data_IF_616732168045
#
_entry.id   IF_616732168045
#
_cell.length_a   1.000
_cell.length_b   1.000
_cell.length_c   1.000
_cell.angle_alpha   90.00
_cell.angle_beta   90.00
_cell.angle_gamma   90.00
#
_symmetry.space_group_name_H-M   'P 1'
#
loop_
_entity.id
_entity.type
_entity.pdbx_description
1 polymer ?
#
# COMPACT_ATOMS: atom_id res chain seq x y z
N UNK A 1 16.43 -74.76 14.58
CA UNK A 1 16.84 -73.82 15.72
C UNK A 1 16.91 -72.19 15.19
N UNK A 2 17.98 -72.58 14.50
CA UNK A 2 18.40 -70.95 13.53
C UNK A 2 18.00 -70.01 13.30
N UNK A 3 16.52 -70.44 12.43
CA UNK A 3 15.58 -69.69 12.18
C UNK A 3 14.57 -68.92 12.79
N UNK A 4 14.52 -69.86 14.53
CA UNK A 4 13.53 -69.20 15.24
C UNK A 4 13.98 -68.10 16.04
N UNK A 5 15.58 -68.23 16.03
CA UNK A 5 16.33 -66.91 16.84
C UNK A 5 16.65 -66.13 15.92
N UNK A 6 16.26 -65.97 14.24
CA UNK A 6 16.62 -65.20 13.67
C UNK A 6 14.99 -64.30 13.64
N UNK A 7 13.65 -64.69 13.62
CA UNK A 7 12.42 -64.42 14.08
C UNK A 7 12.71 -63.67 14.99
N UNK A 8 12.51 -64.08 16.23
CA UNK A 8 12.80 -63.37 17.29
C UNK A 8 13.50 -62.09 17.25
N UNK A 9 14.93 -62.56 16.53
CA UNK A 9 15.76 -60.64 16.19
C UNK A 9 15.35 -59.87 15.77
N UNK A 10 14.37 -60.29 14.50
CA UNK A 10 13.63 -59.36 13.67
C UNK A 10 12.56 -58.36 14.00
N UNK A 11 11.93 -59.60 15.31
CA UNK A 11 10.62 -59.05 15.84
C UNK A 11 10.91 -58.12 16.77
N UNK A 12 12.16 -58.03 17.41
CA UNK A 12 12.91 -56.88 18.52
C UNK A 12 12.91 -56.05 17.60
N UNK A 13 13.50 -56.06 16.32
CA UNK A 13 14.07 -54.58 15.71
C UNK A 13 12.88 -54.26 15.02
N UNK A 14 12.23 -54.46 14.91
CA UNK A 14 10.32 -54.08 14.60
C UNK A 14 10.09 -53.25 15.45
N UNK A 15 9.75 -53.79 16.87
CA UNK A 15 8.95 -53.16 17.83
C UNK A 15 10.10 -52.11 18.30
N UNK A 16 11.47 -51.85 18.05
CA UNK A 16 12.34 -50.52 18.19
C UNK A 16 12.18 -50.18 17.44
N UNK A 17 12.01 -49.88 15.92
CA UNK A 17 11.54 -48.84 14.79
C UNK A 17 10.45 -48.26 15.26
N UNK A 18 9.44 -49.43 15.33
CA UNK A 18 8.23 -48.74 15.76
C UNK A 18 8.21 -47.54 16.69
N UNK A 19 8.71 -48.12 18.26
CA UNK A 19 8.91 -46.92 18.77
C UNK A 19 9.83 -45.49 18.24
N UNK A 20 10.60 -45.98 18.11
CA UNK A 20 11.52 -44.71 17.09
C UNK A 20 10.80 -44.02 16.79
N UNK A 21 9.76 -44.17 15.64
CA UNK A 21 8.76 -43.99 14.74
C UNK A 21 7.86 -42.44 15.12
N UNK A 22 7.34 -43.62 16.66
CA UNK A 22 6.27 -42.87 17.44
C UNK A 22 6.89 -41.72 18.10
N UNK A 23 7.94 -42.07 18.23
CA UNK A 23 8.99 -40.44 19.17
C UNK A 23 9.18 -39.58 17.84
N UNK A 24 9.08 -40.11 16.96
CA UNK A 24 9.53 -38.70 15.68
C UNK A 24 8.49 -38.38 15.17
N UNK A 25 6.95 -39.06 15.36
CA UNK A 25 6.40 -38.21 15.00
C UNK A 25 5.70 -37.71 15.95
N UNK A 26 5.70 -37.38 17.03
CA UNK A 26 5.46 -36.70 18.79
C UNK A 26 6.11 -35.85 18.39
N UNK A 27 7.98 -35.61 18.23
CA UNK A 27 8.40 -34.76 18.25
C UNK A 27 8.09 -33.91 16.69
N UNK A 28 7.71 -34.55 15.58
CA UNK A 28 7.59 -33.89 14.53
C UNK A 28 6.11 -33.05 14.91
N UNK A 29 4.96 -33.70 15.65
CA UNK A 29 3.65 -32.87 16.04
C UNK A 29 3.84 -31.73 17.09
N UNK A 30 4.93 -32.18 17.85
CA UNK A 30 5.28 -30.60 18.30
C UNK A 30 5.78 -29.77 17.79
N UNK A 31 7.10 -29.82 16.79
CA UNK A 31 7.15 -28.92 15.79
C UNK A 31 6.48 -28.37 15.09
N UNK A 32 4.75 -28.76 14.43
CA UNK A 32 4.31 -28.74 14.03
C UNK A 32 3.28 -27.74 14.56
N UNK A 33 3.22 -28.20 15.81
CA UNK A 33 2.10 -27.14 16.64
C UNK A 33 2.66 -26.13 16.69
N UNK A 34 4.19 -26.09 16.96
CA UNK A 34 4.76 -24.30 17.09
C UNK A 34 5.12 -24.32 15.83
N UNK A 35 5.05 -24.48 14.81
CA UNK A 35 4.94 -23.96 13.44
C UNK A 35 3.89 -23.77 12.84
N UNK A 36 2.66 -23.79 13.69
CA UNK A 36 1.07 -22.62 12.98
C UNK A 36 1.87 -21.39 12.63
N UNK A 37 2.45 -20.74 13.22
CA UNK A 37 2.86 -19.27 12.81
C UNK A 37 4.29 -19.41 12.61
N UNK A 38 4.73 -19.59 11.99
CA UNK A 38 6.41 -19.34 11.41
C UNK A 38 6.54 -18.62 9.85
N UNK A 39 5.40 -18.62 9.26
CA UNK A 39 5.43 -17.58 7.98
C UNK A 39 5.73 -16.33 8.06
N UNK A 40 5.02 -15.54 9.50
CA UNK A 40 4.71 -13.90 10.39
C UNK A 40 7.07 -14.17 10.69
N UNK A 41 7.28 -15.04 10.97
CA UNK A 41 8.47 -14.43 12.31
C UNK A 41 9.53 -15.65 11.25
N UNK A 42 9.72 -16.10 10.21
CA UNK A 42 10.80 -16.22 9.49
C UNK A 42 11.43 -14.86 9.15
N UNK A 43 13.03 -14.74 9.56
CA UNK A 43 13.52 -13.28 8.76
C UNK A 43 12.72 -13.52 7.27
N UNK A 44 12.79 -12.09 6.62
CA UNK A 44 12.43 -11.71 5.55
C UNK A 44 13.36 -12.21 4.51
N UNK A 45 14.50 -12.36 5.00
CA UNK A 45 15.32 -13.29 3.84
C UNK A 45 14.75 -14.71 3.70
N UNK A 46 14.62 -15.23 4.80
CA UNK A 46 13.83 -17.06 4.72
C UNK A 46 12.68 -16.90 4.01
N UNK A 47 12.35 -16.09 4.30
CA UNK A 47 10.47 -16.29 3.16
C UNK A 47 10.95 -15.34 2.01
N UNK A 48 11.99 -14.74 1.83
CA UNK A 48 12.42 -13.99 0.30
C UNK A 48 12.69 -15.55 -0.26
N UNK A 49 13.88 -16.40 0.35
CA UNK A 49 14.43 -17.63 -0.10
C UNK A 49 13.50 -18.72 -0.38
N UNK A 50 12.71 -18.47 0.33
CA UNK A 50 11.71 -20.16 0.36
C UNK A 50 10.21 -19.48 -1.26
N UNK A 51 9.86 -18.20 -1.07
CA UNK A 51 9.30 -17.60 -2.21
C UNK A 51 9.85 -17.32 -3.55
N UNK A 52 11.60 -16.98 -3.37
CA UNK A 52 12.32 -16.79 -4.76
C UNK A 52 13.20 -18.51 -4.84
N UNK A 53 12.93 -19.77 -4.08
CA UNK A 53 13.42 -20.48 -4.39
C UNK A 53 12.21 -22.07 -4.99
N UNK A 54 10.72 -21.13 -3.96
CA UNK A 54 9.42 -22.73 -4.32
C UNK A 54 8.69 -21.99 -4.95
N UNK A 55 8.49 -20.06 -5.23
CA UNK A 55 7.75 -19.63 -6.48
C UNK A 55 8.90 -19.94 -7.33
N UNK A 56 9.40 -20.63 -8.51
CA UNK A 56 10.31 -20.51 -9.67
C UNK A 56 10.78 -19.05 -9.79
N UNK A 57 11.59 -18.11 -9.44
CA UNK A 57 11.86 -16.72 -9.78
C UNK A 57 11.12 -16.82 -11.39
N UNK A 58 10.06 -16.15 -11.84
CA UNK A 58 10.31 -15.43 -12.57
C UNK A 58 11.41 -14.59 -13.11
N UNK A 59 12.40 -14.89 -13.25
CA UNK A 59 14.00 -14.57 -13.82
C UNK A 59 12.87 -13.60 -14.87
N UNK A 60 13.35 -12.43 -14.64
CA UNK A 60 12.91 -11.70 -16.00
C UNK A 60 14.15 -12.53 -17.07
N UNK A 61 13.88 -13.61 -17.43
CA UNK A 61 13.73 -13.90 -18.87
C UNK A 61 12.82 -12.62 -19.43
N UNK A 62 13.81 -11.99 -19.75
CA UNK A 62 13.22 -11.72 -21.71
C UNK A 62 12.57 -12.86 -22.45
N UNK A 63 11.17 -12.62 -22.45
CA UNK A 63 10.35 -13.24 -22.59
C UNK A 63 10.70 -13.56 -23.88
N UNK A 64 10.93 -14.61 -24.43
CA UNK A 64 11.05 -14.67 -25.98
C UNK A 64 9.60 -13.92 -26.48
N UNK A 65 9.31 -13.86 -27.75
CA UNK A 65 8.60 -13.15 -28.67
C UNK A 65 7.64 -13.73 -28.75
N UNK A 66 7.20 -15.27 -27.97
CA UNK A 66 6.49 -15.89 -28.32
C UNK A 66 5.36 -16.91 -27.23
N UNK A 67 5.64 -16.85 -25.96
CA UNK A 67 4.98 -17.35 -25.01
C UNK A 67 3.55 -16.50 -24.95
N UNK A 68 2.25 -16.82 -26.01
CA UNK A 68 1.45 -16.01 -25.72
C UNK A 68 0.69 -15.70 -23.83
N UNK A 69 0.79 -14.27 -23.87
CA UNK A 69 0.52 -14.07 -22.30
C UNK A 69 -0.55 -14.83 -21.53
N UNK A 70 -1.38 -15.39 -22.45
CA UNK A 70 -2.72 -16.65 -21.40
C UNK A 70 -2.45 -17.14 -21.10
N UNK A 71 -1.58 -18.36 -21.66
CA UNK A 71 -1.00 -19.51 -20.86
C UNK A 71 0.03 -19.59 -19.95
N UNK A 72 0.57 -18.05 -19.84
CA UNK A 72 1.44 -17.90 -18.53
C UNK A 72 0.57 -17.48 -17.56
N UNK A 73 -0.65 -16.81 -17.76
CA UNK A 73 -1.75 -16.26 -16.68
C UNK A 73 -2.28 -17.13 -16.21
N UNK A 74 -2.68 -18.45 -17.32
CA UNK A 74 -3.37 -19.74 -16.76
C UNK A 74 -2.70 -20.51 -16.01
N UNK A 75 -1.13 -20.64 -16.15
CA UNK A 75 -0.52 -21.39 -15.08
C UNK A 75 0.00 -20.74 -13.70
N UNK A 76 -0.59 -19.45 -14.15
CA UNK A 76 -0.56 -18.94 -12.62
C UNK A 76 -1.37 -19.27 -11.90
N UNK A 77 -2.70 -18.73 -12.53
CA UNK A 77 -3.90 -19.12 -11.89
C UNK A 77 -4.18 -20.64 -10.99
N UNK A 78 -3.56 -21.92 -12.05
CA UNK A 78 -3.60 -22.86 -11.48
C UNK A 78 -3.18 -22.90 -10.55
N UNK A 79 -1.68 -22.55 -10.35
CA UNK A 79 -0.66 -22.43 -9.09
C UNK A 79 -1.52 -21.76 -7.86
N UNK A 80 -2.04 -20.63 -7.95
CA UNK A 80 -2.86 -20.05 -6.73
C UNK A 80 -4.13 -20.67 -6.56
N UNK A 81 -5.04 -21.11 -7.41
CA UNK A 81 -6.06 -22.11 -7.07
C UNK A 81 -5.46 -23.25 -6.52
N UNK A 82 -4.36 -23.86 -6.57
CA UNK A 82 -3.63 -24.46 -5.92
C UNK A 82 -3.08 -24.41 -4.34
N UNK A 83 -2.72 -23.19 -4.60
CA UNK A 83 -2.24 -22.70 -2.75
C UNK A 83 -3.45 -22.15 -2.18
N UNK A 84 -4.09 -21.33 -2.60
CA UNK A 84 -5.71 -20.87 -1.79
C UNK A 84 -6.25 -22.15 -1.58
N UNK A 85 -6.70 -23.57 -2.15
CA UNK A 85 -7.15 -24.50 -1.73
C UNK A 85 -6.31 -25.20 -0.98
N UNK A 86 -4.97 -25.24 -0.51
CA UNK A 86 -4.00 -25.66 0.47
C UNK A 86 -4.01 -24.50 1.64
N UNK A 87 -3.77 -23.59 1.35
CA UNK A 87 -3.65 -22.78 2.53
C UNK A 87 -4.92 -22.31 3.64
N UNK A 88 -6.05 -23.21 3.16
CA UNK A 88 -7.18 -23.40 3.76
C UNK A 88 -7.96 -21.69 4.54
N UNK A 89 -7.77 -21.87 5.74
CA UNK A 89 -7.90 -20.56 6.84
C UNK A 89 -7.43 -19.59 6.84
N UNK A 90 -6.02 -19.74 6.58
CA UNK A 90 -5.09 -19.05 6.61
C UNK A 90 -5.00 -17.49 6.50
N UNK A 91 -4.93 -16.75 7.51
CA UNK A 91 -4.71 -14.99 6.60
C UNK A 91 -3.74 -14.61 5.15
N UNK A 92 -4.56 -13.72 4.01
CA UNK A 92 -3.87 -14.36 2.65
C UNK A 92 -3.40 -12.40 2.37
N UNK A 93 -2.08 -12.50 2.06
CA UNK A 93 -1.37 -11.39 1.51
C UNK A 93 -1.58 -11.69 -0.16
N UNK A 94 -2.16 -10.57 -0.77
CA UNK A 94 -2.77 -10.68 -2.30
C UNK A 94 -2.00 -9.43 -2.75
N UNK A 95 -0.89 -10.10 -3.99
CA UNK A 95 -0.35 -9.08 -4.50
C UNK A 95 -0.52 -9.18 -6.25
N UNK A 96 -1.39 -8.65 -7.03
CA UNK A 96 -2.24 -8.89 -7.99
C UNK A 96 -1.23 -7.67 -9.21
N UNK A 97 -0.90 -8.08 -9.93
CA UNK A 97 0.41 -6.64 -10.69
C UNK A 97 0.37 -6.92 -12.22
N UNK A 98 0.06 -6.37 -12.92
CA UNK A 98 -0.16 -6.51 -14.64
C UNK A 98 1.10 -5.93 -15.20
N UNK A 99 2.29 -5.95 -14.65
CA UNK A 99 3.86 -5.71 -15.05
C UNK A 99 3.81 -4.83 -16.09
N UNK A 100 3.03 -3.55 -16.82
CA UNK A 100 2.77 -2.73 -17.46
C UNK A 100 2.43 -3.20 -18.81
N UNK A 101 1.95 -4.68 -19.55
CA UNK A 101 1.39 -5.34 -20.19
C UNK A 101 -0.20 -4.91 -20.93
N UNK A 102 0.14 -4.16 -21.84
CA UNK A 102 -1.15 -3.36 -22.41
C UNK A 102 -1.56 -5.01 -22.72
N UNK A 103 -3.06 -4.70 -22.03
CA UNK A 103 -4.20 -5.85 -22.41
C UNK A 103 -4.96 -5.64 -23.61
N UNK A 104 -4.86 -7.02 -24.27
CA UNK A 104 -5.73 -7.67 -25.15
C UNK A 104 -7.16 -7.89 -23.98
N UNK A 105 -8.33 -7.65 -25.25
CA UNK A 105 -9.33 -7.84 -24.25
C UNK A 105 -9.36 -9.49 -23.84
N UNK A 106 -8.76 -10.65 -24.24
CA UNK A 106 -8.25 -11.81 -24.07
C UNK A 106 -7.05 -11.80 -22.36
N UNK A 107 -6.36 -10.94 -22.60
CA UNK A 107 -5.96 -10.60 -21.19
C UNK A 107 -6.44 -10.02 -19.92
N UNK A 108 -7.52 -9.27 -20.48
CA UNK A 108 -8.57 -8.52 -19.54
C UNK A 108 -9.32 -9.36 -19.08
N UNK A 109 -10.12 -10.27 -19.73
CA UNK A 109 -11.10 -11.45 -19.23
C UNK A 109 -10.26 -12.48 -18.48
N UNK A 110 -8.84 -12.53 -18.94
CA UNK A 110 -8.05 -13.59 -17.73
C UNK A 110 -7.95 -12.98 -16.62
N UNK A 111 -7.70 -11.78 -16.71
CA UNK A 111 -7.40 -10.75 -15.64
C UNK A 111 -8.31 -10.78 -14.27
N UNK A 112 -10.01 -10.66 -14.79
CA UNK A 112 -11.10 -10.62 -14.49
C UNK A 112 -11.52 -12.52 -13.70
N UNK A 113 -10.98 -13.25 -14.52
CA UNK A 113 -11.24 -14.52 -13.64
C UNK A 113 -10.73 -15.20 -12.56
N UNK A 114 -8.86 -14.33 -12.90
CA UNK A 114 -8.16 -14.62 -11.76
C UNK A 114 -8.31 -13.62 -11.01
N UNK A 115 -8.97 -12.09 -10.51
CA UNK A 115 -9.18 -11.27 -9.44
C UNK A 115 -10.85 -12.31 -9.15
N UNK A 116 -11.39 -12.79 -9.80
CA UNK A 116 -12.86 -12.80 -9.34
C UNK A 116 -12.60 -14.24 -8.25
N UNK A 117 -11.34 -14.93 -8.88
CA UNK A 117 -11.36 -15.99 -8.25
C UNK A 117 -10.66 -15.64 -6.76
N UNK A 118 -9.44 -15.30 -6.31
CA UNK A 118 -9.21 -14.42 -5.55
C UNK A 118 -9.92 -13.62 -4.37
N UNK A 119 -10.94 -12.90 -5.01
CA UNK A 119 -11.70 -12.27 -4.63
C UNK A 119 -12.68 -13.19 -3.57
N UNK A 120 -12.74 -14.63 -3.98
CA UNK A 120 -14.12 -15.25 -3.15
C UNK A 120 -13.57 -15.60 -2.13
N UNK A 121 -12.17 -15.34 -1.63
CA UNK A 121 -11.05 -15.71 -0.42
C UNK A 121 -11.20 -14.36 0.34
N UNK A 122 -11.47 -13.00 -0.14
CA UNK A 122 -11.82 -11.53 0.45
C UNK A 122 -11.69 -11.61 2.45
N UNK A 123 -12.60 -12.64 3.04
CA UNK A 123 -12.18 -12.45 4.27
C UNK A 123 -11.33 -12.78 4.98
N UNK A 124 -10.59 -13.46 4.33
CA UNK A 124 -9.30 -14.04 5.01
C UNK A 124 -7.74 -13.11 4.43
N UNK A 125 -8.41 -11.67 3.25
CA UNK A 125 -7.23 -10.72 3.30
C UNK A 125 -6.68 -10.21 4.71
N UNK A 126 -6.01 -10.31 4.71
CA UNK A 126 -4.81 -9.41 5.80
C UNK A 126 -4.21 -7.89 4.98
N UNK A 127 -3.53 -8.27 3.85
CA UNK A 127 -3.04 -7.12 2.98
C UNK A 127 -3.40 -7.50 1.47
N UNK A 128 -3.52 -6.53 0.16
CA UNK A 128 -3.57 -6.38 -0.77
C UNK A 128 -3.05 -5.16 -1.56
N UNK A 129 -2.66 -5.71 -2.35
CA UNK A 129 -1.78 -4.91 -3.26
C UNK A 129 -2.21 -5.56 -4.39
N UNK A 130 -3.05 -4.35 -5.95
CA UNK A 130 -4.14 -4.94 -6.44
C UNK A 130 -3.61 -3.65 -7.85
N UNK A 131 -3.69 -4.15 -9.03
CA UNK A 131 -4.00 -3.32 -10.55
C UNK A 131 -5.35 -3.42 -10.50
N UNK A 132 -5.91 -2.25 -10.66
CA UNK A 132 -7.26 -2.12 -11.13
C UNK A 132 -7.24 -1.81 -12.83
N UNK A 133 -8.07 -2.01 -13.49
CA UNK A 133 -8.27 -1.88 -14.56
C UNK A 133 -9.60 -0.79 -14.64
N UNK A 134 -9.48 0.10 -15.30
CA UNK A 134 -10.51 1.27 -15.10
C UNK A 134 -11.42 1.51 -16.03
N UNK A 135 -11.57 0.57 -16.72
CA UNK A 135 -12.55 0.16 -18.01
C UNK A 135 -13.56 -0.75 -17.41
N UNK A 136 -13.41 -1.05 -16.03
CA UNK A 136 -14.04 -1.76 -15.11
C UNK A 136 -14.83 -0.88 -13.99
N UNK A 137 -16.23 -0.74 -13.75
CA UNK A 137 -16.30 -0.39 -12.40
C UNK A 137 -16.18 -1.44 -11.80
N UNK A 138 -15.01 -1.65 -10.76
CA UNK A 138 -14.82 -2.78 -9.45
C UNK A 138 -15.83 -2.13 -8.46
N UNK A 139 -17.10 -2.84 -7.74
CA UNK A 139 -17.97 -2.35 -7.16
C UNK A 139 -17.36 -3.20 -6.17
N UNK A 140 -16.45 -2.83 -4.73
CA UNK A 140 -16.20 -3.67 -4.08
C UNK A 140 -16.87 -3.24 -2.87
N UNK A 141 -17.93 -3.73 -3.01
CA UNK A 141 -19.23 -4.48 -2.17
C UNK A 141 -19.14 -5.38 -1.10
N UNK A 142 -18.14 -5.32 -0.13
CA UNK A 142 -17.68 -6.23 0.93
C UNK A 142 -17.34 -5.97 2.08
N UNK A 143 -17.75 -6.93 3.28
CA UNK A 143 -17.11 -6.92 4.65
C UNK A 143 -15.80 -7.79 4.46
N UNK A 144 -14.55 -6.69 5.07
CA UNK A 144 -13.35 -7.81 4.64
C UNK A 144 -12.64 -7.30 5.84
N UNK A 145 -12.83 -8.38 7.14
CA UNK A 145 -12.43 -8.36 8.55
C UNK A 145 -11.04 -8.02 9.40
N UNK A 146 -10.19 -9.00 8.24
CA UNK A 146 -8.99 -9.40 8.34
C UNK A 146 -7.38 -8.01 7.89
N UNK A 147 -8.50 -7.41 6.69
CA UNK A 147 -7.82 -6.07 5.90
C UNK A 147 -6.99 -5.58 6.94
N UNK A 148 -5.81 -5.04 6.96
CA UNK A 148 -4.83 -4.22 7.60
C UNK A 148 -4.27 -3.15 6.69
N UNK A 149 -3.99 -3.31 5.43
CA UNK A 149 -3.14 -2.58 4.14
C UNK A 149 -3.89 -2.96 2.98
N UNK A 150 -4.33 -1.91 2.22
CA UNK A 150 -4.87 -2.13 1.29
C UNK A 150 -3.94 -0.82 -0.12
N UNK A 151 -3.34 -1.72 -1.32
CA UNK A 151 -2.45 -0.33 -1.94
C UNK A 151 -3.56 -1.04 -3.35
N UNK A 152 -4.31 -0.34 -4.02
CA UNK A 152 -5.22 -0.56 -5.36
C UNK A 152 -4.34 0.98 -6.36
N UNK A 153 -3.78 0.04 -7.16
CA UNK A 153 -2.71 1.19 -8.35
C UNK A 153 -3.91 1.12 -9.61
N UNK A 154 -4.07 1.92 -10.21
CA UNK A 154 -4.72 2.04 -11.45
C UNK A 154 -3.75 1.98 -12.27
N UNK A 155 -4.12 1.56 -13.80
CA UNK A 155 -3.13 1.69 -14.62
C UNK A 155 -4.05 2.63 -15.97
N UNK A 156 -3.52 3.70 -16.55
CA UNK A 156 -3.88 4.17 -17.44
C UNK A 156 -3.93 3.82 -19.04
N UNK A 157 -4.66 3.28 -19.36
CA UNK A 157 -4.52 2.89 -20.91
C UNK A 157 -4.82 3.66 -21.66
N UNK A 158 -5.81 4.39 -21.35
CA UNK A 158 -6.15 5.89 -22.32
C UNK A 158 -5.76 6.87 -21.74
N UNK A 159 -5.22 8.45 -22.71
CA UNK A 159 -5.36 9.85 -22.38
C UNK A 159 -6.62 9.85 -22.09
N UNK A 160 -7.88 9.46 -22.52
CA UNK A 160 -9.10 10.11 -22.39
C UNK A 160 -9.88 10.01 -20.71
N UNK A 161 -10.32 10.70 -20.46
CA UNK A 161 -10.90 10.98 -18.78
C UNK A 161 -11.73 9.70 -19.01
N UNK A 162 -11.26 8.67 -17.29
CA UNK A 162 -11.83 7.61 -17.13
C UNK A 162 -13.17 7.62 -16.98
N UNK A 163 -14.00 7.12 -17.63
CA UNK A 163 -15.59 6.59 -17.53
C UNK A 163 -15.86 5.80 -16.58
N UNK A 164 -15.29 5.06 -15.80
CA UNK A 164 -14.77 4.03 -15.17
C UNK A 164 -14.52 4.32 -13.40
N UNK A 165 -16.07 4.59 -12.27
CA UNK A 165 -15.32 5.17 -11.48
C UNK A 165 -15.83 3.99 -10.95
N UNK A 166 -14.27 3.51 -9.76
CA UNK A 166 -14.26 2.25 -8.47
C UNK A 166 -15.12 2.63 -7.74
N UNK A 167 -16.03 2.05 -7.06
CA UNK A 167 -16.92 1.90 -6.11
C UNK A 167 -16.39 1.32 -4.81
N UNK A 168 -15.51 1.71 -4.10
CA UNK A 168 -14.92 1.25 -2.71
C UNK A 168 -16.01 1.14 -1.65
N UNK A 169 -16.78 0.17 -1.73
CA UNK A 169 -17.77 0.18 -0.86
C UNK A 169 -17.88 -0.75 0.63
N UNK A 170 -16.13 -1.32 1.19
CA UNK A 170 -15.87 -2.31 1.80
C UNK A 170 -15.64 -1.84 3.36
N UNK A 171 -15.99 -2.81 4.12
CA UNK A 171 -16.43 -2.46 5.41
C UNK A 171 -14.52 -3.28 5.87
N UNK A 172 -13.69 -2.46 6.41
CA UNK A 172 -12.48 -3.42 6.87
C UNK A 172 -12.49 -2.59 7.89
N UNK A 173 -13.16 -3.14 9.36
CA UNK A 173 -12.45 -2.76 10.59
C UNK A 173 -10.84 -2.82 11.18
N UNK A 174 -10.47 -3.40 10.68
CA UNK A 174 -8.49 -3.18 10.65
C UNK A 174 -7.99 -2.83 9.98
N UNK A 175 -8.63 -1.85 9.27
CA UNK A 175 -7.62 -1.16 7.81
C UNK A 175 -6.64 -0.59 8.78
N UNK A 176 -5.64 0.05 8.57
CA UNK A 176 -4.33 1.21 9.02
C UNK A 176 -3.67 1.29 7.81
N UNK A 177 -3.28 0.90 6.50
CA UNK A 177 -2.96 1.71 5.77
C UNK A 177 -3.52 1.74 4.09
N UNK A 178 -3.83 2.55 3.36
CA UNK A 178 -4.60 2.49 2.52
C UNK A 178 -3.32 3.91 1.39
N UNK A 179 -2.94 3.13 0.59
CA UNK A 179 -2.46 3.49 -1.02
C UNK A 179 -3.44 3.49 -2.11
N UNK A 180 -3.65 4.36 -2.53
CA UNK A 180 -4.38 4.23 -4.19
C UNK A 180 -4.30 5.97 -5.26
N UNK A 181 -4.78 5.14 -6.18
CA UNK A 181 -5.44 6.35 -7.16
C UNK A 181 -7.01 6.24 -6.69
N UNK A 182 -7.73 7.84 -6.43
CA UNK A 182 -8.58 7.29 -6.21
C UNK A 182 -9.43 8.33 -6.83
N UNK A 183 -8.84 9.82 -7.39
CA UNK A 183 -9.41 10.71 -7.99
C UNK A 183 -10.40 10.66 -7.15
N UNK A 184 -12.05 11.23 -8.17
CA UNK A 184 -13.42 11.38 -7.44
C UNK A 184 -13.72 10.72 -6.84
N UNK A 185 -13.43 9.57 -6.68
CA UNK A 185 -13.70 7.76 -6.04
C UNK A 185 -13.01 8.02 -4.91
N UNK A 186 -12.10 9.38 -3.85
CA UNK A 186 -12.30 8.98 -2.75
C UNK A 186 -13.55 9.53 -1.50
N UNK A 187 -14.41 9.88 -2.13
CA UNK A 187 -15.84 10.09 -1.54
C UNK A 187 -16.07 8.93 -1.02
N UNK A 188 -16.05 7.56 -1.32
CA UNK A 188 -16.41 6.42 -0.77
C UNK A 188 -15.33 6.08 0.36
N UNK A 189 -13.74 6.65 0.27
CA UNK A 189 -13.70 5.86 1.68
C UNK A 189 -14.09 7.03 3.10
N UNK A 190 -14.64 7.94 3.04
CA UNK A 190 -15.67 8.78 3.70
C UNK A 190 -16.88 8.31 3.85
N UNK A 191 -17.76 7.32 3.17
CA UNK A 191 -18.81 7.11 3.38
C UNK A 191 -18.85 5.96 4.23
N UNK A 192 -18.07 4.86 4.89
CA UNK A 192 -17.99 4.13 5.81
C UNK A 192 -16.58 4.07 6.61
N UNK A 193 -17.03 4.64 7.78
CA UNK A 193 -16.35 4.22 9.15
C UNK A 193 -14.93 4.29 9.42
N UNK A 194 -14.28 3.54 8.28
CA UNK A 194 -12.96 3.00 8.45
C UNK A 194 -11.67 3.66 9.02
N UNK A 195 -11.99 4.88 8.48
CA UNK A 195 -11.06 6.24 8.11
C UNK A 195 -10.55 6.41 9.98
N UNK A 196 -11.33 6.50 10.39
CA UNK A 196 -10.65 6.53 12.62
C UNK A 196 -9.30 5.81 12.64
N UNK A 197 -9.34 4.91 12.08
CA UNK A 197 -8.19 3.90 12.73
C UNK A 197 -6.54 3.75 10.98
N UNK A 198 -7.40 4.60 10.40
CA UNK A 198 -6.26 4.87 9.06
C UNK A 198 -4.68 5.79 9.83
N UNK A 199 -3.60 5.31 9.87
CA UNK A 199 -2.13 5.57 10.05
C UNK A 199 -1.55 5.79 9.30
N UNK A 200 -1.57 5.55 7.80
CA UNK A 200 -0.78 5.91 6.52
C UNK A 200 -1.59 6.07 5.79
N UNK A 201 -1.88 6.69 5.04
CA UNK A 201 -2.25 7.02 3.25
C UNK A 201 -1.40 7.39 2.41
N UNK A 202 -1.81 6.80 1.36
CA UNK A 202 -0.74 7.70 0.12
C UNK A 202 -1.99 7.50 -0.91
N UNK A 203 -2.40 8.61 -1.08
CA UNK A 203 -3.66 9.67 -2.10
C UNK A 203 -3.07 10.16 -2.98
N UNK A 204 -3.26 9.43 -4.46
CA UNK A 204 -2.86 10.05 -5.65
C UNK A 204 -3.61 10.61 -6.32
N UNK A 205 -3.52 11.74 -7.26
CA UNK A 205 -4.52 12.39 -7.66
C UNK A 205 -5.94 13.11 -6.98
N UNK A 206 -5.72 13.15 -5.75
CA UNK A 206 -7.30 14.00 -5.17
C UNK A 206 -7.40 14.90 -4.96
N UNK A 207 -8.58 15.93 -5.18
CA UNK A 207 -8.75 17.08 -5.02
C UNK A 207 -8.53 17.76 -3.75
N UNK A 208 -7.83 19.18 -3.61
CA UNK A 208 -7.87 19.76 -2.11
C UNK A 208 -9.22 19.55 -0.93
N UNK A 209 -10.09 19.67 -1.38
CA UNK A 209 -11.72 19.51 -0.77
C UNK A 209 -11.98 17.97 -0.58
N UNK A 210 -11.92 17.18 -1.05
CA UNK A 210 -11.68 15.61 -0.64
C UNK A 210 -10.49 15.11 0.46
N UNK A 211 -9.43 15.99 0.07
CA UNK A 211 -8.23 15.12 1.30
C UNK A 211 -9.00 15.89 2.40
N UNK A 212 -9.35 17.24 2.55
CA UNK A 212 -9.30 17.43 3.75
C UNK A 212 -10.79 17.33 4.31
N UNK A 213 -11.65 16.66 3.91
CA UNK A 213 -12.88 15.86 4.37
C UNK A 213 -12.06 14.35 4.88
N UNK A 214 -11.20 14.21 4.33
CA UNK A 214 -10.45 12.77 4.06
C UNK A 214 -10.04 12.95 5.64
N UNK A 215 -9.01 13.70 5.94
CA UNK A 215 -8.25 13.93 7.11
C UNK A 215 -9.09 14.48 8.59
N UNK A 216 -10.23 15.22 7.99
CA UNK A 216 -11.30 15.76 9.36
C UNK A 216 -11.77 13.76 9.77
N UNK A 217 -11.78 12.99 9.20
CA UNK A 217 -11.86 11.22 9.36
C UNK A 217 -11.39 10.61 10.21
N UNK A 218 -9.39 11.19 10.33
CA UNK A 218 -8.37 10.36 10.47
C UNK A 218 -7.51 11.16 11.78
N UNK A 219 -8.21 10.70 12.81
CA UNK A 219 -7.46 11.51 13.80
C UNK A 219 -6.15 10.92 14.36
N UNK A 220 -6.39 9.36 13.77
CA UNK A 220 -5.27 8.65 14.04
C UNK A 220 -4.14 8.94 13.26
N UNK A 221 -4.01 9.53 12.05
CA UNK A 221 -2.88 9.61 11.00
C UNK A 221 -1.85 10.20 11.61
N UNK A 222 -0.57 9.35 11.36
CA UNK A 222 0.82 9.36 11.63
C UNK A 222 1.33 9.47 10.26
N UNK A 223 1.27 9.09 8.74
CA UNK A 223 1.77 9.42 7.90
C UNK A 223 1.05 9.57 6.55
N UNK A 224 1.10 10.79 6.15
CA UNK A 224 0.24 11.20 4.70
C UNK A 224 1.44 11.25 3.44
N UNK A 225 0.86 11.04 2.38
CA UNK A 225 1.32 11.48 1.42
C UNK A 225 0.01 11.58 0.25
N UNK A 226 0.20 12.85 -0.12
CA UNK A 226 -0.86 13.56 -1.19
C UNK A 226 -0.38 14.30 -2.47
N UNK A 227 -0.97 13.36 -3.44
CA UNK A 227 -0.30 13.62 -4.69
C UNK A 227 -1.98 14.43 -4.96
N UNK A 228 -1.89 15.82 -5.01
CA UNK A 228 -3.16 16.80 -5.52
C UNK A 228 -3.39 16.65 -6.95
N UNK A 229 -4.14 16.73 -7.12
CA UNK A 229 -4.72 16.64 -9.00
C UNK A 229 -5.36 18.52 -9.09
N UNK A 230 -5.33 19.49 -10.05
CA UNK A 230 -5.87 20.30 -9.88
C UNK A 230 -7.39 19.91 -10.58
N UNK A 231 -8.37 20.91 -9.50
CA UNK A 231 -9.99 19.84 -10.26
C UNK A 231 -10.37 20.80 -10.99
N UNK A 232 -9.76 21.51 -12.13
CA UNK A 232 -10.21 22.15 -12.95
C UNK A 232 -11.24 20.97 -13.77
N UNK A 233 -11.55 20.28 -13.76
CA UNK A 233 -12.51 18.82 -14.20
C UNK A 233 -13.41 18.84 -12.88
N UNK A 234 -14.20 19.58 -13.00
CA UNK A 234 -16.32 19.60 -12.61
C UNK A 234 -16.26 18.59 -11.56
N UNK A 235 -15.19 17.65 -11.30
CA UNK A 235 -16.10 16.65 -9.77
C UNK A 235 -15.90 17.24 -8.27
N UNK A 236 -15.36 18.55 -8.86
CA UNK A 236 -15.70 19.34 -6.61
C UNK A 236 -16.19 20.30 -7.03
N UNK A 237 -16.83 20.68 -7.63
CA UNK A 237 -17.71 21.85 -8.21
C UNK A 237 -19.02 21.78 -7.00
N UNK A 238 -19.40 22.24 -6.06
CA UNK A 238 -20.33 22.17 -5.19
C UNK A 238 -20.22 21.24 -3.87
N UNK A 239 -19.15 20.74 -3.96
CA UNK A 239 -18.69 20.35 -2.38
C UNK A 239 -18.14 21.34 -1.86
N UNK A 240 -18.57 21.93 -0.52
CA UNK A 240 -18.36 22.78 1.04
C UNK A 240 -16.99 22.09 1.36
N UNK A 241 -16.00 22.95 1.15
CA UNK A 241 -14.93 23.09 1.88
C UNK A 241 -15.09 22.94 3.46
N UNK A 242 -15.02 22.04 4.06
CA UNK A 242 -14.68 22.03 5.78
C UNK A 242 -14.36 22.81 6.29
N UNK A 243 -15.24 23.74 7.09
CA UNK A 243 -14.44 25.16 7.89
C UNK A 243 -13.56 24.96 9.21
N UNK A 244 -13.13 23.60 9.48
CA UNK A 244 -11.80 23.37 10.18
C UNK A 244 -11.97 21.69 10.01
N UNK A 245 -10.20 21.52 10.53
CA UNK A 245 -9.99 20.58 10.62
C UNK A 245 -9.70 19.85 12.10
N UNK A 246 -9.97 18.97 12.75
CA UNK A 246 -9.38 18.59 14.20
C UNK A 246 -7.95 18.35 13.60
N UNK A 247 -7.12 19.23 14.87
CA UNK A 247 -5.90 18.69 15.58
C UNK A 247 -4.98 17.68 15.10
N UNK A 248 -4.33 16.90 13.99
CA UNK A 248 -3.39 16.01 13.59
C UNK A 248 -2.83 15.65 14.30
N UNK A 249 -2.91 15.25 15.65
CA UNK A 249 -1.74 15.53 17.04
C UNK A 249 -0.94 14.25 16.47
N UNK A 250 -1.44 13.43 15.71
CA UNK A 250 -0.29 11.89 15.36
C UNK A 250 0.87 12.09 14.20
N UNK A 251 0.25 13.02 13.27
CA UNK A 251 0.47 13.10 12.04
C UNK A 251 2.48 13.63 12.14
N UNK A 252 2.96 12.88 12.07
CA UNK A 252 4.90 12.89 11.85
C UNK A 252 5.25 13.27 10.65
N UNK A 253 4.83 12.62 9.35
CA UNK A 253 5.04 12.98 8.31
C UNK A 253 3.98 13.14 7.32
N UNK A 254 4.17 13.94 6.36
CA UNK A 254 3.42 14.84 5.60
C UNK A 254 4.25 14.89 3.86
N UNK A 255 4.00 14.16 3.45
CA UNK A 255 4.71 14.75 1.61
C UNK A 255 3.23 15.13 1.01
N UNK A 256 3.55 16.10 0.34
CA UNK A 256 1.86 16.62 -0.79
C UNK A 256 3.10 17.36 -1.76
N UNK A 257 2.30 16.27 -2.73
CA UNK A 257 2.87 16.70 -4.65
C UNK A 257 1.88 17.68 -5.09
N UNK A 258 2.49 18.63 -5.73
CA UNK A 258 0.78 19.01 -6.62
C UNK A 258 1.67 19.41 -8.17
N UNK A 259 1.01 18.99 -8.91
CA UNK A 259 1.31 19.54 -10.39
C UNK A 259 0.75 20.09 -10.57
N UNK A 260 1.75 21.75 -10.99
CA UNK A 260 1.49 22.53 -11.03
C UNK A 260 0.39 23.75 -10.28
N UNK A 261 0.30 24.73 -10.96
CA UNK A 261 -1.25 25.75 -10.24
C UNK A 261 -2.20 24.84 -9.67
N UNK A 262 -2.23 25.25 -8.53
CA UNK A 262 -3.35 24.24 -7.73
C UNK A 262 -3.98 25.40 -6.76
N UNK A 263 -4.65 26.30 -7.19
CA UNK A 263 -5.50 27.65 -6.72
C UNK A 263 -5.89 27.34 -4.62
N UNK A 264 -6.71 26.50 -4.62
CA UNK A 264 -7.04 26.03 -3.52
C UNK A 264 -6.17 25.02 -2.80
N UNK A 265 -4.21 24.82 -2.59
CA UNK A 265 -4.02 24.38 -1.75
C UNK A 265 -3.43 24.96 -0.52
N UNK A 266 -4.00 26.71 -0.42
CA UNK A 266 -3.72 27.76 0.50
C UNK A 266 -4.84 26.95 1.50
N UNK A 267 -5.70 27.18 0.74
CA UNK A 267 -7.03 26.92 1.70
C UNK A 267 -7.04 25.12 2.72
N UNK A 268 -6.65 24.30 1.68
CA UNK A 268 -6.55 23.18 2.36
C UNK A 268 -5.14 23.04 3.59
N UNK A 269 -4.00 23.69 3.20
CA UNK A 269 -2.76 23.91 3.85
C UNK A 269 -3.32 25.26 5.10
N UNK A 270 -4.07 25.99 4.88
CA UNK A 270 -4.59 26.59 6.37
C UNK A 270 -5.44 26.06 6.97
N UNK A 271 -6.46 24.90 6.60
CA UNK A 271 -6.89 23.77 7.35
C UNK A 271 -6.27 23.45 8.42
N UNK A 272 -4.97 22.43 7.85
CA UNK A 272 -4.05 21.41 8.73
C UNK A 272 -3.23 22.13 9.88
N UNK A 273 -3.79 21.52 11.12
CA UNK A 273 -3.18 21.77 12.05
C UNK A 273 -2.34 20.35 12.60
N UNK A 274 -1.17 20.31 13.05
CA UNK A 274 -0.02 19.14 13.13
C UNK A 274 0.84 19.36 14.04
N UNK A 275 0.72 19.87 15.16
CA UNK A 275 1.91 20.45 16.23
C UNK A 275 2.63 19.27 16.24
N UNK A 276 2.38 17.74 15.86
CA UNK A 276 3.84 17.03 15.88
C UNK A 276 4.73 16.44 14.79
N UNK A 277 4.66 17.50 13.68
CA UNK A 277 4.76 16.88 12.55
C UNK A 277 6.32 17.20 12.17
N UNK A 278 7.10 16.40 11.80
CA UNK A 278 8.51 15.97 12.23
C UNK A 278 9.36 16.09 10.58
N UNK A 279 8.42 16.19 9.93
CA UNK A 279 8.59 15.92 8.54
C UNK A 279 7.72 16.33 7.60
N UNK A 280 8.47 17.46 7.12
CA UNK A 280 7.33 18.13 5.87
C UNK A 280 7.89 18.07 4.34
N UNK A 281 7.19 17.39 3.41
CA UNK A 281 8.35 16.98 1.80
C UNK A 281 6.77 18.29 1.24
N UNK A 282 7.54 19.21 0.11
CA UNK A 282 6.77 19.92 -0.51
C UNK A 282 7.09 20.06 -1.87
N UNK A 283 6.19 20.10 -3.07
CA UNK A 283 6.80 19.91 -4.24
C UNK A 283 6.42 21.69 -4.75
N UNK A 284 7.63 22.00 -5.28
CA UNK A 284 6.88 23.69 -5.82
C UNK A 284 7.80 23.76 -7.46
N UNK A 285 6.68 24.11 -8.33
CA UNK A 285 7.35 23.24 -9.74
C UNK A 285 7.50 25.33 -10.07
N UNK A 286 7.80 25.85 -9.52
CA UNK A 286 8.57 27.33 -10.03
C UNK A 286 9.76 27.19 -9.24
N UNK A 287 10.66 28.49 -9.63
CA UNK A 287 11.70 29.20 -8.90
C UNK A 287 10.69 30.12 -7.75
N UNK A 288 10.86 29.85 -6.51
CA UNK A 288 9.93 30.41 -6.04
C UNK A 288 10.41 31.90 -5.45
N UNK A 289 9.97 33.14 -5.32
CA UNK A 289 10.45 34.44 -5.17
C UNK A 289 9.99 34.25 -3.45
N UNK A 290 10.52 35.49 -2.80
CA UNK A 290 11.16 35.51 -1.27
C UNK A 290 9.01 35.61 -0.86
N UNK A 291 8.02 35.97 -1.50
CA UNK A 291 6.99 36.13 -1.17
C UNK A 291 6.13 34.71 -0.89
N UNK A 292 6.31 34.06 -1.96
CA UNK A 292 5.93 32.45 -1.70
C UNK A 292 7.06 31.20 -0.87
N UNK A 293 8.21 31.74 -0.45
CA UNK A 293 8.55 31.00 0.48
C UNK A 293 7.90 32.11 1.59
N UNK A 294 7.75 33.38 2.33
CA UNK A 294 7.48 33.60 3.42
C UNK A 294 5.39 33.49 3.47
N UNK A 295 5.32 32.70 2.42
CA UNK A 295 3.69 32.27 2.55
C UNK A 295 3.96 30.63 3.16
N UNK A 296 4.90 30.02 2.48
CA UNK A 296 5.59 28.66 3.13
C UNK A 296 5.59 28.61 4.45
N UNK A 297 6.23 29.62 5.10
CA UNK A 297 6.60 29.32 6.43
C UNK A 297 5.28 30.08 7.38
N UNK A 298 4.59 30.98 6.55
CA UNK A 298 3.46 31.48 7.04
C UNK A 298 2.60 30.05 7.46
N UNK A 299 2.40 29.13 6.47
CA UNK A 299 1.86 28.33 6.62
C UNK A 299 2.80 27.22 7.03
N UNK A 300 3.34 26.68 7.61
CA UNK A 300 4.19 26.04 8.79
C UNK A 300 4.00 26.55 10.01
N UNK A 301 4.15 28.05 10.08
CA UNK A 301 3.63 28.56 11.14
C UNK A 301 2.34 28.45 12.24
N UNK A 302 1.59 27.85 10.91
CA UNK A 302 0.00 27.84 11.32
C UNK A 302 -0.27 26.11 11.39
N UNK A 303 0.26 25.81 10.80
CA UNK A 303 0.43 23.85 11.44
C UNK A 303 0.58 24.01 12.42
N UNK A 304 1.15 24.97 13.47
CA UNK A 304 1.94 24.50 14.70
C UNK A 304 3.25 23.64 15.03
N UNK A 305 3.86 23.30 13.82
CA UNK A 305 4.89 21.84 13.54
C UNK A 305 6.01 22.94 13.86
N UNK A 306 6.55 24.14 13.79
CA UNK A 306 7.44 24.72 13.61
C UNK A 306 8.96 24.09 14.80
N UNK A 307 7.98 24.12 15.67
CA UNK A 307 9.32 23.77 17.04
C UNK A 307 9.93 22.11 16.74
N UNK A 308 9.05 21.79 15.92
CA UNK A 308 9.14 19.85 16.17
C UNK A 308 9.70 19.36 14.74
N UNK A 309 9.64 20.33 13.51
CA UNK A 309 10.19 20.14 12.34
C UNK A 309 11.42 19.77 12.56
N UNK A 310 12.00 18.55 12.01
CA UNK A 310 13.59 18.15 11.81
C UNK A 310 13.79 18.12 10.17
N UNK A 311 13.10 17.97 9.80
CA UNK A 311 13.31 17.86 8.09
C UNK A 311 11.86 18.62 7.19
N UNK A 312 12.20 19.50 6.80
CA UNK A 312 12.30 20.20 5.29
C UNK A 312 12.26 19.55 4.00
N UNK A 313 11.37 19.19 3.20
CA UNK A 313 12.24 18.55 2.36
C UNK A 313 11.12 19.90 0.78
N UNK A 314 12.40 20.40 0.02
CA UNK A 314 11.31 21.26 -1.04
C UNK A 314 11.84 20.42 -2.66
N UNK A 315 11.04 20.05 -3.19
CA UNK A 315 11.01 19.52 -4.58
C UNK A 315 10.92 20.64 -5.76
N UNK A 316 12.16 20.48 -6.25
CA UNK A 316 11.65 21.46 -7.26
C UNK A 316 13.18 22.37 -7.62
N UNK A 317 12.93 23.61 -8.40
CA UNK A 317 14.02 24.60 -9.10
C UNK A 317 14.23 25.75 -7.74
N UNK A 318 14.18 24.95 -6.31
CA UNK A 318 14.33 25.75 -5.38
C UNK A 318 15.92 26.97 -5.32
N UNK A 319 15.81 28.23 -4.99
CA UNK A 319 16.83 28.94 -4.41
C UNK A 319 17.20 28.53 -3.06
N UNK A 320 18.28 27.98 -2.55
CA UNK A 320 18.70 27.13 -1.21
C UNK A 320 19.21 28.20 -0.35
N UNK A 321 19.44 29.82 -0.91
CA UNK A 321 19.47 30.57 -0.36
C UNK A 321 18.58 31.41 0.27
N UNK A 322 16.93 31.41 -0.41
CA UNK A 322 15.69 32.23 0.09
C UNK A 322 15.09 31.47 1.08
N UNK A 323 15.21 30.19 1.11
CA UNK A 323 14.81 28.83 2.32
C UNK A 323 15.92 28.48 3.80
N UNK A 324 16.92 29.06 3.49
CA UNK A 324 17.88 29.24 4.41
C UNK A 324 17.94 29.99 4.68
N UNK A 325 17.16 31.42 4.71
CA UNK A 325 16.98 32.68 5.59
C UNK A 325 15.71 32.23 6.57
N UNK A 326 14.21 32.14 5.84
CA UNK A 326 13.51 31.91 6.05
C UNK A 326 13.43 30.86 7.38
N UNK A 327 14.17 29.34 7.10
CA UNK A 327 13.90 28.72 7.85
C UNK A 327 15.46 27.68 8.41
N UNK A 328 15.77 29.17 9.33
CA UNK A 328 16.87 29.04 9.83
C UNK A 328 17.21 28.18 11.03
N UNK A 329 15.44 27.59 11.74
CA UNK A 329 15.42 27.09 12.60
C UNK A 329 15.46 25.43 12.65
N UNK A 330 14.91 25.52 10.76
CA UNK A 330 14.78 23.62 10.87
C UNK A 330 16.46 22.92 10.79
N UNK A 331 16.73 22.14 11.28
CA UNK A 331 18.29 21.81 11.70
C UNK A 331 18.25 20.85 10.07
N UNK A 332 17.25 20.57 9.44
CA UNK A 332 17.95 19.72 8.08
C UNK A 332 16.95 20.00 7.18
N UNK A 333 17.26 21.44 6.33
CA UNK A 333 16.66 21.62 5.01
C UNK A 333 17.16 20.80 3.81
N UNK A 334 16.67 19.84 3.28
CA UNK A 334 17.21 19.58 1.68
C UNK A 334 16.44 20.00 0.90
N UNK A 335 16.88 20.47 -0.34
CA UNK A 335 16.39 20.84 -1.75
C UNK A 335 16.62 19.49 -2.62
N UNK A 336 16.41 19.32 -3.03
CA UNK A 336 15.93 18.07 -4.14
C UNK A 336 15.04 18.60 -5.25
N UNK A 337 16.05 18.14 -6.75
CA UNK A 337 15.19 17.99 -7.48
C UNK A 337 14.81 16.01 -8.13
N UNK A 338 15.49 15.23 -7.32
CA UNK A 338 15.03 13.87 -7.38
C UNK A 338 13.55 13.97 -6.54
N UNK A 339 12.08 13.54 -6.85
CA UNK A 339 11.34 12.45 -6.65
C UNK A 339 11.59 12.27 -5.18
N UNK A 340 10.27 13.14 -4.44
CA UNK A 340 10.09 12.62 -2.86
C UNK A 340 10.52 11.08 -2.54
N UNK A 341 10.24 10.04 -3.60
CA UNK A 341 10.64 8.71 -3.04
C UNK A 341 11.68 8.31 -3.12
N UNK A 342 12.33 8.63 -4.07
CA UNK A 342 13.83 8.82 -3.69
C UNK A 342 14.83 9.51 -2.71
N UNK A 343 14.85 10.95 -2.02
CA UNK A 343 15.03 11.66 -1.49
C UNK A 343 15.27 10.96 0.16
N UNK A 344 13.51 10.46 0.48
CA UNK A 344 13.27 10.17 1.36
C UNK A 344 13.81 8.52 1.99
N UNK A 345 14.39 7.87 0.66
CA UNK A 345 14.54 6.59 0.68
C UNK A 345 14.03 5.49 0.64
N UNK A 346 13.40 5.45 -0.72
CA UNK A 346 12.85 4.50 -1.25
C UNK A 346 11.98 3.81 0.26
N UNK A 347 10.60 4.47 0.96
CA UNK A 347 10.12 4.05 2.18
C UNK A 347 9.26 2.71 1.82
N UNK A 348 9.87 2.11 2.87
CA UNK A 348 8.75 0.85 2.53
C UNK A 348 7.39 1.73 3.33
N UNK A 349 6.46 2.31 2.47
CA UNK A 349 4.96 2.59 2.44
C UNK A 349 4.35 0.79 1.98
N UNK A 350 5.22 0.23 1.61
CA UNK A 350 5.49 -1.64 1.71
C UNK A 350 5.34 -1.97 3.36
N UNK A 351 3.89 -1.98 4.15
CA UNK A 351 3.48 -2.26 4.98
C UNK A 351 4.87 -2.89 6.00
N UNK A 352 5.30 -2.24 6.69
CA UNK A 352 5.67 -2.17 7.88
C UNK A 352 5.05 -3.23 9.00
N UNK A 353 5.50 -4.25 8.93
CA UNK A 353 4.53 -5.75 8.92
C UNK A 353 5.68 -6.45 9.88
#
# INVERSE_FOLDING_TARGET
>A
MADRRRLDELATEIESLECTLAERRAKHAVIRASLVYPVITLPAELVSAIFLRCIPPTRRRSYGPFDPPEALVRRHMDTARTWLARSGSLPLSIYMKRNGIPGSDTVLAVWREAFAMIWAHRARWEYADIDVVRQDSIELDAFLPLLRGLRVSSFMLSTEPPTGVVRCCFEAPLLQTVHGWFGATAQYLLDRVVCARLRQIKLEHVGPIMVARLLECMPHLTRGWLDLWNPCDEGEQGIPAPESLPSLDHLDTLIIEIPGDCPRIDELLALIAAPNLTRLSFEHNDRPDTDEVQHLAGLIRRMGCRSKLQRLCVTGDANEVIYGAEFKDVPNIKYSRAHPEENWGGWDWILDS
#
